data_IF_142454428120
#
_entry.id   IF_142454428120
#
_cell.length_a   1.000
_cell.length_b   1.000
_cell.length_c   1.000
_cell.angle_alpha   90.00
_cell.angle_beta   90.00
_cell.angle_gamma   90.00
#
_symmetry.space_group_name_H-M   'P 1'
#
loop_
_entity.id
_entity.type
_entity.pdbx_description
1 polymer ?
#
# COMPACT_ATOMS: atom_id res chain seq x y z
N UNK A 1 -33.88 -26.64 2.73
CA UNK A 1 -34.05 -25.31 3.98
C UNK A 1 -35.51 -24.90 4.22
N UNK A 2 -35.95 -24.94 4.84
CA UNK A 2 -37.39 -24.58 5.50
C UNK A 2 -37.55 -23.14 6.15
N UNK A 3 -38.18 -22.15 5.58
CA UNK A 3 -38.39 -20.45 6.01
C UNK A 3 -38.60 -21.08 7.21
N UNK A 4 -39.48 -21.51 7.83
CA UNK A 4 -40.07 -21.72 9.11
C UNK A 4 -38.84 -21.53 10.54
N UNK A 5 -37.76 -23.01 9.73
CA UNK A 5 -36.94 -22.39 11.10
C UNK A 5 -35.49 -22.08 11.35
N UNK A 6 -35.93 -20.42 10.30
CA UNK A 6 -34.45 -19.42 10.44
C UNK A 6 -34.69 -18.47 11.39
N UNK A 7 -34.10 -18.36 12.65
CA UNK A 7 -34.54 -17.22 13.47
C UNK A 7 -32.63 -16.45 13.53
N UNK A 8 -32.56 -15.30 13.77
CA UNK A 8 -31.39 -14.49 13.35
C UNK A 8 -30.69 -14.51 14.46
N UNK A 9 -29.32 -14.67 14.42
CA UNK A 9 -28.52 -14.82 15.19
C UNK A 9 -27.87 -13.84 15.91
N UNK A 10 -28.23 -12.48 15.06
CA UNK A 10 -28.04 -11.35 16.72
C UNK A 10 -29.54 -10.85 17.06
N UNK A 11 -29.37 -10.47 18.31
CA UNK A 11 -30.65 -10.01 18.90
C UNK A 11 -31.35 -8.54 18.40
N UNK A 12 -32.30 -8.27 18.14
CA UNK A 12 -32.82 -6.66 17.72
C UNK A 12 -32.84 -6.22 19.36
N UNK A 13 -31.85 -5.48 19.00
CA UNK A 13 -31.93 -4.30 20.48
C UNK A 13 -33.02 -3.20 20.30
N UNK A 14 -33.72 -3.19 21.40
CA UNK A 14 -34.76 -1.92 21.19
C UNK A 14 -34.55 -1.10 21.44
N UNK A 15 -34.36 0.23 21.13
CA UNK A 15 -34.31 1.83 20.74
C UNK A 15 -33.92 2.58 22.14
N UNK A 16 -32.91 2.51 22.87
CA UNK A 16 -32.32 3.55 23.86
C UNK A 16 -32.42 4.77 22.92
N UNK A 17 -32.02 5.99 23.38
CA UNK A 17 -31.67 7.12 22.61
C UNK A 17 -30.48 7.14 22.39
N UNK A 18 -29.96 6.99 21.20
CA UNK A 18 -28.56 6.35 19.79
C UNK A 18 -27.53 6.76 20.49
N UNK A 19 -26.62 7.01 21.24
CA UNK A 19 -25.57 7.05 21.43
C UNK A 19 -24.89 8.35 21.86
N UNK A 20 -26.19 9.30 21.90
CA UNK A 20 -25.67 11.01 22.26
C UNK A 20 -26.08 11.22 23.86
N UNK A 21 -26.62 10.53 24.41
CA UNK A 21 -26.77 10.93 26.16
C UNK A 21 -27.66 11.45 25.80
N UNK A 22 -28.57 12.19 27.12
CA UNK A 22 -29.47 12.41 27.37
C UNK A 22 -30.21 13.76 26.84
N UNK A 23 -30.25 14.94 27.40
CA UNK A 23 -30.86 15.99 27.10
C UNK A 23 -29.60 16.91 26.77
N UNK A 24 -29.64 18.07 25.97
CA UNK A 24 -28.55 19.04 25.30
C UNK A 24 -28.29 19.13 24.10
N UNK A 25 -27.36 20.10 23.74
CA UNK A 25 -27.13 20.79 22.31
C UNK A 25 -27.00 19.70 21.21
N UNK A 26 -26.18 18.65 21.70
CA UNK A 26 -25.87 17.61 21.07
C UNK A 26 -26.71 16.28 20.45
N UNK A 27 -27.91 16.99 21.57
CA UNK A 27 -29.02 15.60 21.49
C UNK A 27 -29.82 15.79 20.43
N UNK A 28 -29.99 17.43 20.06
CA UNK A 28 -31.04 18.31 19.22
C UNK A 28 -30.74 18.29 17.76
N UNK A 29 -31.55 17.46 16.59
CA UNK A 29 -31.34 17.11 15.89
C UNK A 29 -31.17 18.99 15.03
N UNK A 30 -30.29 18.25 13.95
CA UNK A 30 -29.47 19.97 13.16
C UNK A 30 -28.06 20.63 13.66
N UNK A 31 -28.10 20.28 14.96
CA UNK A 31 -27.24 20.90 15.78
C UNK A 31 -26.05 20.19 15.14
N UNK A 32 -25.03 21.18 14.44
CA UNK A 32 -23.81 21.27 13.17
C UNK A 32 -22.86 21.97 14.24
N UNK A 33 -22.30 21.35 15.00
CA UNK A 33 -21.07 22.46 16.04
C UNK A 33 -19.66 22.12 14.58
N UNK A 34 -19.52 23.71 14.50
CA UNK A 34 -18.20 23.64 13.68
C UNK A 34 -17.23 22.88 14.58
N UNK A 35 -16.42 22.39 13.88
CA UNK A 35 -15.46 21.86 14.58
C UNK A 35 -14.60 22.48 15.39
N UNK A 36 -13.52 22.56 15.82
CA UNK A 36 -12.72 23.15 16.51
C UNK A 36 -11.22 23.09 15.98
N UNK A 37 -10.63 22.04 15.42
CA UNK A 37 -10.31 22.02 14.14
C UNK A 37 -9.78 22.76 13.31
N UNK A 38 -11.06 23.03 12.58
CA UNK A 38 -10.96 24.26 11.74
C UNK A 38 -10.31 25.83 12.00
N UNK A 39 -10.60 26.08 13.34
CA UNK A 39 -10.13 27.86 13.43
C UNK A 39 -8.34 27.07 14.07
N UNK A 40 -7.40 25.54 14.45
CA UNK A 40 -6.74 25.25 14.38
C UNK A 40 -5.54 25.63 13.19
N UNK A 41 -6.53 24.87 11.98
CA UNK A 41 -6.19 24.65 10.59
C UNK A 41 -5.94 26.22 10.13
N UNK A 42 -6.88 26.71 10.62
CA UNK A 42 -6.30 28.61 10.20
C UNK A 42 -4.99 29.01 10.36
N UNK A 43 -4.81 28.80 11.74
CA UNK A 43 -3.41 29.31 12.04
C UNK A 43 -2.48 28.72 11.67
N UNK A 44 -2.34 28.01 10.99
CA UNK A 44 -1.10 27.36 10.10
C UNK A 44 -0.71 27.32 8.86
N UNK A 45 0.16 28.27 8.47
CA UNK A 45 0.14 27.98 7.44
C UNK A 45 -0.19 27.57 6.61
N UNK A 46 -0.68 27.48 5.08
CA UNK A 46 -0.27 26.59 3.64
C UNK A 46 0.77 25.58 3.79
N UNK A 47 0.87 24.44 3.43
CA UNK A 47 1.60 23.43 3.14
C UNK A 47 2.44 24.01 1.64
N UNK A 48 3.40 23.72 1.45
CA UNK A 48 4.15 23.80 0.14
C UNK A 48 3.69 23.35 -0.72
N UNK A 49 3.33 24.20 -1.96
CA UNK A 49 2.87 23.34 -3.28
C UNK A 49 1.19 23.67 -2.91
N UNK A 50 0.85 23.98 -2.05
CA UNK A 50 -0.85 24.35 -1.97
C UNK A 50 -1.50 25.46 -2.26
N UNK A 51 -2.41 25.88 -2.77
CA UNK A 51 -2.70 27.06 -3.43
C UNK A 51 -3.29 27.34 -4.54
N UNK A 52 -2.85 28.53 -5.54
CA UNK A 52 -3.19 28.47 -6.77
C UNK A 52 -2.28 28.18 -7.31
N UNK A 53 -1.54 27.21 -7.26
CA UNK A 53 -0.34 26.49 -8.02
C UNK A 53 -0.69 25.25 -8.29
N UNK A 54 -1.78 24.90 -7.70
CA UNK A 54 -2.28 22.92 -6.71
C UNK A 54 -2.03 22.29 -7.88
N UNK A 55 -2.98 22.61 -8.96
CA UNK A 55 -2.64 21.78 -10.53
C UNK A 55 -1.73 21.74 -11.04
N UNK A 56 -0.87 22.53 -11.16
CA UNK A 56 0.77 22.23 -11.62
C UNK A 56 1.68 21.26 -11.07
N UNK A 57 1.07 21.06 -9.88
CA UNK A 57 2.09 19.41 -8.91
C UNK A 57 1.40 18.72 -9.41
N UNK A 58 0.67 18.22 -9.98
CA UNK A 58 -0.71 16.70 -10.23
C UNK A 58 0.38 16.80 -11.47
N UNK A 59 1.15 15.17 -10.97
CA UNK A 59 1.18 14.47 -12.32
C UNK A 59 0.47 13.48 -12.66
N UNK A 60 -0.44 13.14 -13.60
CA UNK A 60 -1.50 12.35 -14.34
C UNK A 60 -0.94 10.83 -14.50
N UNK A 61 0.57 10.95 -14.89
CA UNK A 61 1.24 10.20 -15.64
C UNK A 61 1.95 8.96 -14.55
N UNK A 62 1.26 9.42 -13.28
CA UNK A 62 2.40 8.37 -12.18
C UNK A 62 2.11 6.99 -12.60
N UNK A 63 3.59 6.31 -12.58
CA UNK A 63 3.74 4.89 -12.84
C UNK A 63 3.22 4.32 -11.41
N UNK A 64 2.50 3.45 -11.09
CA UNK A 64 2.09 2.90 -10.18
C UNK A 64 3.53 1.72 -9.75
N UNK A 65 4.50 1.83 -8.67
CA UNK A 65 5.39 1.14 -7.92
C UNK A 65 5.34 0.49 -6.94
N UNK A 66 5.30 -0.76 -7.43
CA UNK A 66 5.28 -1.33 -5.64
C UNK A 66 6.75 -2.13 -5.19
N UNK A 67 6.96 -2.13 -4.26
CA UNK A 67 8.26 -2.19 -3.13
C UNK A 67 8.14 -4.00 -2.87
N UNK A 68 9.40 -4.22 -2.97
CA UNK A 68 9.48 -5.76 -2.69
C UNK A 68 10.90 -5.68 -1.75
N UNK A 69 10.90 -5.96 -0.26
CA UNK A 69 12.61 -6.19 0.35
C UNK A 69 13.48 -7.55 0.08
N UNK A 70 14.15 -7.90 0.21
CA UNK A 70 15.07 -8.75 0.20
C UNK A 70 14.57 -9.63 1.05
N UNK A 71 14.36 -9.33 2.55
CA UNK A 71 13.50 -10.27 3.13
C UNK A 71 12.50 -11.10 2.89
N UNK A 72 11.68 -10.52 2.36
CA UNK A 72 10.68 -10.61 1.80
C UNK A 72 10.75 -11.58 0.55
N UNK A 73 11.73 -12.19 0.28
CA UNK A 73 12.26 -12.92 -1.13
C UNK A 73 12.76 -14.12 -0.56
N UNK A 74 13.41 -13.87 0.55
CA UNK A 74 14.10 -14.65 1.03
C UNK A 74 13.02 -15.79 1.71
N UNK A 75 11.87 -14.94 2.65
CA UNK A 75 11.10 -15.85 3.30
C UNK A 75 9.80 -16.69 1.63
N UNK A 76 9.86 -16.10 1.12
CA UNK A 76 9.01 -16.49 -0.62
C UNK A 76 9.80 -17.36 -0.97
N UNK A 77 10.76 -17.22 -1.69
CA UNK A 77 11.56 -18.33 -2.92
C UNK A 77 12.69 -19.02 -2.13
N UNK A 78 12.59 -20.23 -2.78
CA UNK A 78 14.03 -21.33 -2.71
C UNK A 78 15.35 -20.90 -4.11
N UNK A 79 16.37 -21.00 -3.39
CA UNK A 79 17.69 -21.13 -4.57
C UNK A 79 17.34 -21.15 -5.79
N UNK A 80 17.67 -20.73 -6.96
CA UNK A 80 17.57 -20.81 -7.83
C UNK A 80 16.19 -20.39 -8.76
N UNK A 81 14.89 -20.00 -7.95
CA UNK A 81 13.83 -19.04 -8.43
C UNK A 81 13.84 -18.00 -9.06
N UNK A 82 13.20 -18.21 -10.34
CA UNK A 82 12.69 -16.93 -10.87
C UNK A 82 12.20 -15.63 -10.02
N UNK A 83 12.45 -14.62 -9.98
CA UNK A 83 11.59 -13.22 -9.66
C UNK A 83 10.90 -12.61 -10.79
N UNK A 84 10.37 -12.92 -10.77
CA UNK A 84 9.26 -11.82 -11.55
C UNK A 84 7.62 -11.01 -11.05
N UNK A 85 7.46 -10.39 -11.78
CA UNK A 85 6.52 -9.45 -11.76
C UNK A 85 5.27 -10.20 -11.81
N UNK A 86 4.95 -11.50 -12.43
CA UNK A 86 3.76 -12.27 -12.30
C UNK A 86 4.19 -13.07 -11.00
N UNK A 87 5.01 -13.56 -11.07
CA UNK A 87 5.95 -14.86 -9.62
C UNK A 87 5.54 -13.92 -8.29
N UNK A 88 5.57 -13.02 -8.35
CA UNK A 88 5.47 -11.73 -7.27
C UNK A 88 4.03 -12.07 -6.97
N UNK A 89 3.50 -11.76 -7.89
CA UNK A 89 1.60 -11.62 -7.90
C UNK A 89 1.01 -12.72 -7.79
N UNK A 90 1.58 -13.73 -7.92
CA UNK A 90 0.90 -15.32 -7.78
C UNK A 90 1.33 -15.71 -6.12
N UNK A 91 2.23 -15.20 -5.58
CA UNK A 91 3.06 -15.50 -4.33
C UNK A 91 2.08 -14.83 -3.73
N UNK A 92 1.38 -13.33 -4.11
CA UNK A 92 0.63 -12.21 -3.32
C UNK A 92 1.75 -11.18 -2.67
N UNK A 93 2.69 -11.29 -2.97
CA UNK A 93 4.35 -9.65 -2.76
C UNK A 93 3.65 -9.04 -3.45
N UNK A 94 2.96 -9.04 -4.33
CA UNK A 94 2.45 -7.42 -4.97
C UNK A 94 1.22 -7.87 -5.33
N UNK A 95 0.03 -6.54 -4.95
CA UNK A 95 -1.03 -6.50 -5.63
C UNK A 95 -0.95 -5.49 -6.73
N UNK A 96 -2.07 -6.35 -7.40
CA UNK A 96 -2.49 -5.47 -8.65
C UNK A 96 -2.66 -3.47 -8.49
N UNK A 97 -2.29 -3.04 -8.94
CA UNK A 97 -2.88 -1.36 -8.45
C UNK A 97 -3.33 -0.58 -9.97
N UNK A 98 -4.53 -0.11 -9.68
CA UNK A 98 -5.65 -0.25 -10.90
C UNK A 98 -6.25 -0.96 -11.61
N UNK A 99 -6.37 -2.09 -11.27
CA UNK A 99 -6.38 -3.82 -12.10
C UNK A 99 -4.93 -4.16 -12.51
N UNK A 100 -3.58 -3.35 -12.85
CA UNK A 100 -2.60 -3.87 -13.71
C UNK A 100 -1.74 -4.08 -12.67
N UNK A 101 -0.79 -4.62 -12.79
CA UNK A 101 0.41 -5.64 -12.71
C UNK A 101 1.50 -3.92 -12.07
N UNK A 102 2.04 -3.62 -11.03
CA UNK A 102 2.82 -2.60 -10.99
C UNK A 102 4.55 -2.59 -11.43
N UNK A 103 5.15 -1.69 -12.00
CA UNK A 103 6.28 -2.03 -12.25
C UNK A 103 6.58 -2.42 -10.22
N UNK A 104 7.77 -3.32 -10.45
CA UNK A 104 8.40 -3.84 -8.90
C UNK A 104 9.65 -2.99 -8.60
N UNK A 105 9.94 -2.78 -8.15
CA UNK A 105 10.70 -2.37 -7.21
C UNK A 105 11.89 -3.00 -6.22
N UNK A 106 13.02 -3.43 -6.46
CA UNK A 106 13.31 -4.63 -5.15
C UNK A 106 14.43 -4.10 -4.59
N UNK A 107 14.07 -3.30 -3.35
CA UNK A 107 14.83 -2.67 -1.88
C UNK A 107 15.20 -3.58 -1.57
N UNK A 108 17.05 -3.16 -0.88
CA UNK A 108 18.22 -3.77 -0.44
C UNK A 108 17.98 -3.82 1.14
N UNK A 109 16.77 -3.86 1.98
CA UNK A 109 16.77 -4.24 3.36
C UNK A 109 16.71 -5.48 3.76
N UNK A 110 18.15 -5.83 4.04
CA UNK A 110 18.06 -7.12 3.99
C UNK A 110 17.71 -7.90 5.35
N UNK A 111 17.85 -9.52 5.52
CA UNK A 111 17.37 -10.12 6.71
C UNK A 111 18.36 -10.07 7.45
N UNK A 112 17.94 -10.50 9.23
CA UNK A 112 18.97 -10.71 9.95
C UNK A 112 20.08 -11.96 9.74
N UNK A 113 20.92 -11.45 8.64
CA UNK A 113 22.28 -12.81 8.31
C UNK A 113 22.10 -12.84 6.70
N UNK A 114 21.47 -11.74 6.06
CA UNK A 114 21.53 -11.21 4.78
C UNK A 114 21.08 -12.63 3.72
N UNK A 115 21.37 -12.25 2.64
CA UNK A 115 20.50 -12.98 1.17
C UNK A 115 21.06 -14.34 0.91
N UNK A 116 20.60 -15.08 1.38
CA UNK A 116 21.59 -16.50 1.13
C UNK A 116 21.15 -17.16 0.04
N UNK A 117 20.02 -16.89 -0.26
CA UNK A 117 19.58 -17.80 -1.76
C UNK A 117 19.69 -17.00 -3.05
N UNK A 118 20.57 -17.43 -3.72
CA UNK A 118 20.80 -17.20 -5.27
C UNK A 118 19.88 -17.26 -6.26
N UNK A 119 18.99 -15.94 -6.19
CA UNK A 119 17.89 -15.85 -6.98
C UNK A 119 17.75 -15.19 -8.89
N UNK A 120 16.96 -15.40 -9.38
CA UNK A 120 17.33 -15.37 -10.84
C UNK A 120 16.64 -13.91 -10.47
N UNK A 121 16.54 -13.09 -10.84
CA UNK A 121 15.29 -11.56 -11.27
C UNK A 121 15.36 -11.14 -12.65
N UNK A 122 13.78 -10.99 -12.72
CA UNK A 122 13.45 -10.92 -14.48
C UNK A 122 12.73 -9.61 -14.39
N UNK A 123 12.82 -8.68 -15.03
CA UNK A 123 11.79 -7.84 -15.03
C UNK A 123 11.25 -6.83 -14.24
N UNK A 124 12.21 -6.62 -13.27
CA UNK A 124 12.21 -5.99 -12.13
C UNK A 124 13.36 -4.83 -11.89
N UNK A 125 12.70 -3.70 -11.23
CA UNK A 125 13.90 -2.67 -10.68
C UNK A 125 14.44 -3.03 -9.88
N UNK A 126 15.96 -2.15 -9.81
CA UNK A 126 16.58 -2.67 -8.40
C UNK A 126 17.45 -1.51 -8.10
N UNK A 127 17.67 -1.85 -6.60
CA UNK A 127 18.28 -0.61 -6.06
C UNK A 127 19.78 -0.79 -5.57
N UNK A 128 20.70 0.13 -5.72
CA UNK A 128 21.89 -0.21 -5.47
C UNK A 128 22.60 -1.45 -4.88
N UNK A 129 21.87 -1.20 -3.39
CA UNK A 129 22.29 -1.79 -2.67
C UNK A 129 21.95 -3.70 -2.68
N UNK A 130 20.30 -3.53 -3.15
CA UNK A 130 19.44 -5.01 -3.73
C UNK A 130 20.38 -5.77 -4.95
N UNK A 131 20.98 -5.00 -5.66
CA UNK A 131 22.14 -5.71 -6.57
C UNK A 131 23.11 -5.72 -6.02
N UNK A 132 24.07 -5.48 -5.11
CA UNK A 132 25.04 -5.67 -4.06
C UNK A 132 25.13 -6.49 -3.94
N UNK A 133 23.77 -7.09 -3.42
CA UNK A 133 23.22 -8.34 -2.11
C UNK A 133 23.35 -9.48 -2.97
N UNK A 134 22.10 -9.48 -4.03
CA UNK A 134 22.00 -10.47 -5.10
C UNK A 134 23.73 -10.93 -5.62
N UNK A 135 24.40 -10.31 -6.73
CA UNK A 135 24.95 -10.42 -6.86
C UNK A 135 26.16 -11.42 -5.70
N UNK A 136 26.33 -11.04 -4.43
CA UNK A 136 27.05 -11.44 -3.17
C UNK A 136 26.61 -12.87 -3.34
N UNK A 137 25.31 -12.63 -3.18
CA UNK A 137 23.86 -14.08 -3.16
C UNK A 137 24.80 -15.16 -4.28
N UNK A 138 24.93 -14.59 -5.84
CA UNK A 138 25.59 -15.38 -6.62
C UNK A 138 24.14 -15.74 -7.65
N UNK A 139 23.21 -14.50 -7.33
CA UNK A 139 22.12 -13.76 -8.25
C UNK A 139 22.50 -13.40 -9.25
N UNK A 140 21.61 -14.02 -10.52
CA UNK A 140 21.36 -13.33 -11.57
C UNK A 140 20.23 -12.34 -12.63
N UNK A 141 20.95 -11.44 -12.98
CA UNK A 141 19.40 -9.80 -13.61
C UNK A 141 19.50 -10.30 -15.30
N UNK A 142 18.15 -10.26 -15.31
CA UNK A 142 18.20 -10.58 -16.67
C UNK A 142 17.36 -8.80 -16.72
N UNK A 143 16.97 -7.85 -18.07
CA UNK A 143 15.71 -7.65 -18.21
C UNK A 143 16.00 -6.33 -17.39
N UNK A 144 16.67 -5.95 -16.86
CA UNK A 144 16.01 -4.19 -16.17
C UNK A 144 15.12 -3.48 -16.22
N UNK A 145 14.30 -3.09 -16.02
CA UNK A 145 12.88 -1.94 -16.54
C UNK A 145 14.16 -0.44 -15.76
N UNK A 146 14.26 -0.32 -17.34
CA UNK A 146 14.56 1.44 -16.61
C UNK A 146 13.25 2.45 -16.35
N UNK A 147 13.76 3.52 -15.61
CA UNK A 147 12.42 3.91 -14.87
C UNK A 147 12.01 5.14 -16.26
N UNK A 148 12.12 4.97 -17.22
CA UNK A 148 12.00 5.84 -18.82
C UNK A 148 10.00 5.98 -18.46
N UNK A 149 9.70 7.27 -18.00
CA UNK A 149 8.34 7.77 -18.27
C UNK A 149 8.80 8.36 -19.89
N UNK A 150 8.33 7.93 -21.18
CA UNK A 150 8.14 8.03 -22.35
C UNK A 150 7.12 9.64 -22.02
N UNK A 151 7.55 10.82 -22.16
CA UNK A 151 6.45 12.14 -21.84
C UNK A 151 6.37 12.12 -23.73
#
# INVERSE_FOLDING_TARGET
>A
MQLHTLSPRTINKKNPPVGRGGKGQTARAGHKIRPEVRDLIKKLPKRRGHGKNRARSVKTNRIAVSTVNLAALEAAYKAGETVSPASLLARGLVRRAKGRVPVVKILGTPPAGGLTKALVVKGCTLSSVARAALTAAGGIIYGEQSRTVHV
#
